data_IF_847383243915
#
_entry.id   IF_847383243915
#
_cell.length_a   1.000
_cell.length_b   1.000
_cell.length_c   1.000
_cell.angle_alpha   90.00
_cell.angle_beta   90.00
_cell.angle_gamma   90.00
#
_symmetry.space_group_name_H-M   'P 1'
#
loop_
_entity.id
_entity.type
_entity.pdbx_description
1 polymer ?
#
# COMPACT_ATOMS: atom_id res chain seq x y z
N UNK A 1 13.91 -4.66 -18.13
CA UNK A 1 14.34 -3.75 -16.44
C UNK A 1 12.85 -3.81 -15.49
N UNK A 2 13.07 -4.28 -14.02
CA UNK A 2 11.72 -3.77 -13.20
C UNK A 2 11.97 -2.29 -12.77
N UNK A 3 11.13 -1.47 -12.44
CA UNK A 3 11.02 0.00 -12.03
C UNK A 3 10.16 -0.40 -11.03
N UNK A 4 10.35 0.37 -9.19
CA UNK A 4 9.20 0.42 -8.20
C UNK A 4 9.15 1.62 -8.49
N UNK A 5 7.99 2.11 -8.53
CA UNK A 5 7.48 3.72 -8.71
C UNK A 5 6.80 3.79 -7.17
N UNK A 6 7.40 3.68 -6.28
CA UNK A 6 6.99 3.92 -4.88
C UNK A 6 8.26 4.59 -3.96
N UNK A 7 8.34 5.15 -3.16
CA UNK A 7 9.31 5.59 -1.67
C UNK A 7 8.96 4.84 -0.82
N UNK A 8 7.94 3.63 -0.47
CA UNK A 8 7.63 2.86 0.55
C UNK A 8 8.68 2.19 0.71
N UNK A 9 9.77 2.28 1.99
CA UNK A 9 10.69 1.58 2.57
C UNK A 9 9.98 -0.30 2.50
N UNK A 10 9.18 -0.54 3.14
CA UNK A 10 8.49 -1.39 3.31
C UNK A 10 7.93 -2.50 2.08
N UNK A 11 7.56 -1.88 0.84
CA UNK A 11 7.53 -2.74 -0.66
C UNK A 11 8.81 -2.79 -1.03
N UNK A 12 9.87 -1.90 -0.91
CA UNK A 12 10.82 -2.31 -1.36
C UNK A 12 11.54 -2.88 -1.11
N UNK A 13 11.19 -3.54 0.72
CA UNK A 13 12.65 -4.53 1.07
C UNK A 13 11.50 -6.06 0.78
N UNK A 14 10.04 -5.80 0.72
CA UNK A 14 9.11 -6.81 0.17
C UNK A 14 9.57 -7.54 -1.12
N UNK A 15 10.68 -6.67 -2.00
CA UNK A 15 10.68 -7.09 -3.57
C UNK A 15 12.19 -7.29 -3.47
N UNK A 16 13.22 -6.55 -2.52
CA UNK A 16 14.35 -7.64 -2.67
C UNK A 16 14.28 -8.84 -2.19
N UNK A 17 13.06 -9.11 -0.72
CA UNK A 17 13.09 -10.49 0.00
C UNK A 17 12.49 -11.06 -1.16
N UNK A 18 12.41 -11.20 -2.18
CA UNK A 18 11.24 -12.01 -2.78
C UNK A 18 12.68 -11.91 -4.10
N UNK A 19 13.84 -11.92 -4.03
CA UNK A 19 14.69 -11.72 -4.82
C UNK A 19 15.06 -11.19 -6.49
N UNK A 20 14.15 -10.20 -6.30
CA UNK A 20 13.46 -8.94 -8.02
C UNK A 20 15.07 -7.96 -7.51
N UNK A 21 14.86 -7.34 -8.73
CA UNK A 21 16.64 -7.01 -9.33
C UNK A 21 15.84 -5.68 -9.78
N UNK A 22 15.23 -4.35 -8.73
CA UNK A 22 14.49 -3.48 -9.78
C UNK A 22 15.15 -1.93 -9.35
N UNK A 23 14.97 -1.29 -9.81
CA UNK A 23 15.21 0.43 -9.40
C UNK A 23 14.04 0.85 -8.95
N UNK A 24 14.27 1.91 -8.49
CA UNK A 24 13.45 2.69 -7.63
C UNK A 24 13.29 4.16 -8.41
N UNK A 25 11.77 4.57 -8.76
CA UNK A 25 11.51 5.75 -9.60
C UNK A 25 10.24 6.06 -9.20
N UNK A 26 10.06 6.79 -7.79
CA UNK A 26 8.88 7.57 -7.37
C UNK A 26 8.25 8.15 -8.49
N UNK A 27 6.55 7.81 -8.52
CA UNK A 27 5.83 8.71 -9.41
C UNK A 27 5.66 9.81 -9.22
N UNK A 28 5.33 10.81 -9.96
CA UNK A 28 4.91 12.28 -9.76
C UNK A 28 3.06 13.00 -10.17
N UNK A 29 2.66 12.16 -9.48
CA UNK A 29 1.36 12.33 -9.57
C UNK A 29 0.60 13.25 -8.49
N UNK A 30 -0.46 13.62 -8.79
CA UNK A 30 -1.45 14.02 -7.90
C UNK A 30 -2.97 13.11 -7.59
N UNK A 31 -2.19 12.20 -6.15
CA UNK A 31 -2.45 11.36 -5.69
C UNK A 31 -4.34 11.77 -5.12
N UNK A 32 -4.19 13.26 -4.54
CA UNK A 32 -5.16 13.34 -3.85
C UNK A 32 -6.46 14.25 -4.83
N UNK A 33 -6.05 14.52 -6.32
CA UNK A 33 -6.93 14.98 -7.35
C UNK A 33 -7.38 13.73 -8.18
N UNK A 34 -6.15 12.64 -8.43
CA UNK A 34 -7.15 11.26 -8.67
C UNK A 34 -8.06 10.70 -7.73
N UNK A 35 -7.64 10.60 -6.48
CA UNK A 35 -8.72 10.12 -5.63
C UNK A 35 -10.19 10.97 -5.31
N UNK A 36 -10.00 12.39 -5.32
CA UNK A 36 -11.19 12.90 -5.18
C UNK A 36 -11.99 13.07 -7.22
N UNK A 37 -11.39 12.83 -8.15
CA UNK A 37 -11.91 12.63 -9.32
C UNK A 37 -13.03 11.19 -8.98
N UNK A 38 -11.83 9.92 -8.93
CA UNK A 38 -12.21 8.63 -8.51
C UNK A 38 -13.81 8.46 -7.86
N UNK A 39 -14.11 8.95 -6.81
CA UNK A 39 -14.60 9.31 -5.77
C UNK A 39 -16.23 10.17 -6.26
N UNK A 40 -15.68 11.47 -6.79
CA UNK A 40 -16.32 12.08 -7.48
C UNK A 40 -17.50 11.24 -8.60
N UNK A 41 -17.02 10.48 -9.58
CA UNK A 41 -17.15 9.38 -10.36
C UNK A 41 -18.05 8.20 -9.40
N UNK A 42 -18.20 8.22 -8.15
CA UNK A 42 -18.99 6.93 -8.09
C UNK A 42 -18.41 5.69 -7.25
N UNK A 43 -16.96 5.66 -7.61
CA UNK A 43 -15.58 4.82 -7.26
C UNK A 43 -15.54 4.74 -6.13
N UNK A 44 -15.64 3.69 -5.22
CA UNK A 44 -15.32 3.15 -4.26
C UNK A 44 -13.67 3.18 -3.37
N UNK A 45 -13.25 2.86 -2.52
CA UNK A 45 -11.74 2.80 -1.89
C UNK A 45 -11.22 1.58 -2.66
N UNK A 46 -12.06 0.39 -3.47
CA UNK A 46 -10.82 -0.20 -4.06
C UNK A 46 -10.87 0.46 -5.56
N UNK A 47 -11.71 1.06 -5.91
CA UNK A 47 -11.52 2.07 -7.58
C UNK A 47 -10.26 2.96 -7.16
N UNK A 48 -10.18 3.41 -5.67
CA UNK A 48 -9.03 4.67 -5.49
C UNK A 48 -7.94 4.04 -5.78
N UNK A 49 -7.78 2.55 -4.94
CA UNK A 49 -6.76 1.89 -4.91
C UNK A 49 -6.09 1.41 -5.82
N UNK A 50 -6.60 1.02 -6.87
CA UNK A 50 -6.79 0.36 -8.54
C UNK A 50 -5.78 1.26 -8.91
N UNK A 51 -6.59 2.48 -9.34
CA UNK A 51 -6.39 3.77 -10.15
C UNK A 51 -5.23 4.66 -9.70
N UNK A 52 -4.77 4.07 -8.38
CA UNK A 52 -3.59 5.11 -7.85
C UNK A 52 -2.44 3.93 -8.05
N UNK A 53 -2.48 3.22 -8.17
CA UNK A 53 -1.77 2.07 -8.38
C UNK A 53 -1.15 2.00 -10.10
N UNK A 54 -2.26 1.90 -10.98
CA UNK A 54 -2.42 2.67 -12.38
C UNK A 54 -1.52 3.63 -12.77
N UNK A 55 -1.94 4.58 -12.05
CA UNK A 55 -1.40 5.73 -12.34
C UNK A 55 0.29 5.94 -11.97
N UNK A 56 0.34 5.52 -11.30
CA UNK A 56 1.96 5.32 -10.53
C UNK A 56 2.32 4.54 -11.23
N UNK A 57 2.16 3.16 -12.38
CA UNK A 57 3.20 2.46 -13.60
C UNK A 57 2.79 3.22 -14.57
N UNK A 58 2.05 3.72 -14.72
CA UNK A 58 1.86 4.24 -16.10
C UNK A 58 2.88 5.66 -15.79
N UNK A 59 2.86 6.46 -15.27
CA UNK A 59 3.79 7.74 -15.10
C UNK A 59 5.59 6.91 -14.94
N UNK A 60 5.31 6.20 -14.13
CA UNK A 60 7.11 5.82 -13.87
C UNK A 60 7.43 5.00 -15.13
N UNK A 61 6.44 4.07 -16.18
CA UNK A 61 7.24 3.47 -17.11
C UNK A 61 6.89 4.74 -18.46
N UNK A 62 5.93 5.78 -18.15
CA UNK A 62 6.48 6.89 -19.77
C UNK A 62 7.45 7.10 -19.51
N UNK A 63 8.57 7.79 -18.32
CA UNK A 63 9.80 8.21 -18.13
C UNK A 63 10.68 7.01 -17.89
N UNK A 64 10.29 6.12 -18.26
CA UNK A 64 11.59 4.78 -18.76
C UNK A 64 10.73 3.61 -19.43
N UNK A 65 10.73 4.15 -20.59
CA UNK A 65 9.35 3.19 -21.71
C UNK A 65 10.26 1.85 -21.91
N UNK A 66 11.83 1.53 -21.52
CA UNK A 66 12.24 0.25 -21.70
C UNK A 66 11.86 -0.43 -20.77
N UNK A 67 11.29 -0.11 -19.82
CA UNK A 67 11.12 -1.09 -18.40
C UNK A 67 9.36 -1.11 -18.08
N UNK A 68 9.78 -2.20 -17.56
CA UNK A 68 7.91 -2.95 -16.41
C UNK A 68 8.32 -2.37 -15.21
N UNK A 69 7.15 -0.81 -15.27
CA UNK A 69 6.95 -0.77 -13.65
C UNK A 69 5.60 -1.34 -13.05
N UNK A 70 6.03 -1.36 -11.82
CA UNK A 70 5.16 -2.21 -10.70
C UNK A 70 4.54 -0.56 -9.93
N UNK A 71 3.65 -0.38 -10.29
CA UNK A 71 2.91 0.73 -9.18
C UNK A 71 2.07 0.24 -8.38
N UNK A 72 2.03 0.60 -6.99
CA UNK A 72 0.95 0.11 -5.68
C UNK A 72 0.91 1.45 -5.11
N UNK A 73 -0.74 1.23 -4.37
CA UNK A 73 -1.07 2.08 -3.59
C UNK A 73 -2.25 1.58 -2.26
N UNK A 74 -2.41 1.99 -1.16
CA UNK A 74 -2.78 1.38 -0.17
C UNK A 74 -3.96 2.40 0.36
N UNK A 75 -4.79 1.96 0.24
CA UNK A 75 -6.15 2.91 1.03
C UNK A 75 -6.66 2.04 2.25
N UNK A 76 -7.25 3.21 3.46
CA UNK A 76 -7.75 2.81 4.50
C UNK A 76 -9.15 3.20 4.42
N UNK A 77 -9.84 2.11 4.20
CA UNK A 77 -11.51 2.40 4.48
C UNK A 77 -12.09 1.58 5.91
N UNK A 78 -12.68 2.91 6.75
CA UNK A 78 -13.52 3.01 7.53
C UNK A 78 -14.66 3.23 7.27
N UNK A 79 -15.56 2.43 7.33
CA UNK A 79 -16.99 2.71 6.60
C UNK A 79 -16.67 3.39 5.61
N UNK A 80 -18.00 4.64 5.28
CA UNK A 80 -17.79 5.41 3.91
C UNK A 80 -16.56 6.24 3.72
N UNK A 81 -15.58 6.23 4.78
CA UNK A 81 -14.48 7.17 5.21
C UNK A 81 -12.82 6.39 4.63
N UNK A 82 -12.50 7.44 3.78
CA UNK A 82 -10.87 7.29 3.68
C UNK A 82 -9.73 7.85 4.82
N UNK A 83 -8.80 6.58 5.06
CA UNK A 83 -7.79 7.67 6.64
C UNK A 83 -6.63 7.29 5.64
N UNK A 84 -5.75 8.77 6.15
CA UNK A 84 -4.44 8.60 5.12
C UNK A 84 -3.56 8.86 6.53
N UNK A 85 -2.16 8.71 5.38
CA UNK A 85 -1.24 8.60 6.51
C UNK A 85 -1.40 9.90 7.30
N UNK A 86 -0.97 9.95 9.22
CA UNK A 86 -1.12 11.25 9.68
C UNK A 86 0.34 11.71 9.73
N UNK A 87 -0.12 13.31 9.25
CA UNK A 87 1.14 14.29 9.38
C UNK A 87 1.88 14.21 10.94
N UNK A 88 1.16 14.16 11.79
CA UNK A 88 1.35 14.55 12.84
C UNK A 88 0.85 13.58 13.90
N UNK A 89 1.92 13.48 15.24
CA UNK A 89 1.38 12.38 16.28
C UNK A 89 0.06 12.77 16.90
N UNK A 90 -0.21 13.85 17.44
CA UNK A 90 -1.49 14.45 17.66
C UNK A 90 -2.82 13.85 16.60
N UNK A 91 -2.62 13.23 15.06
CA UNK A 91 -3.27 12.93 14.42
C UNK A 91 -3.14 11.73 14.32
N UNK A 92 -1.74 10.58 14.40
CA UNK A 92 -2.19 9.47 14.81
C UNK A 92 -2.74 9.20 15.73
N UNK A 93 -2.96 9.55 17.25
CA UNK A 93 -3.50 9.29 18.24
C UNK A 93 -5.26 9.51 17.66
N UNK A 94 -5.63 10.45 16.88
CA UNK A 94 -6.72 10.63 16.76
C UNK A 94 -7.45 9.32 15.52
N UNK A 95 -6.14 9.00 14.75
CA UNK A 95 -6.91 7.92 13.35
C UNK A 95 -6.75 6.61 14.76
N UNK A 96 -5.90 6.60 15.59
CA UNK A 96 -6.03 5.13 16.15
C UNK A 96 -7.19 5.07 17.13
N UNK A 97 -7.77 6.35 17.91
CA UNK A 97 -8.82 6.32 18.87
C UNK A 97 -10.27 6.03 17.54
N UNK A 98 -9.86 6.60 16.19
CA UNK A 98 -11.54 5.89 15.30
C UNK A 98 -11.18 4.69 15.03
N UNK A 99 -10.13 4.04 14.69
CA UNK A 99 -10.14 2.29 14.59
C UNK A 99 -10.49 1.90 16.26
N UNK A 100 -9.90 2.36 17.03
CA UNK A 100 -9.95 1.37 18.41
C UNK A 100 -11.46 0.58 18.66
N UNK A 101 -11.42 -0.95 18.78
CA UNK A 101 -12.63 -1.65 18.71
C UNK A 101 -13.53 -1.94 17.34
N UNK A 102 -12.73 -1.31 16.11
CA UNK A 102 -13.70 -1.70 15.58
C UNK A 102 -12.62 -2.43 14.20
N UNK A 103 -13.64 -3.16 13.13
CA UNK A 103 -13.25 -3.49 11.87
C UNK A 103 -12.73 -2.22 11.03
N UNK A 104 -11.82 -2.39 9.70
CA UNK A 104 -11.94 -1.48 8.76
C UNK A 104 -10.76 -2.45 7.84
N UNK A 105 -10.94 -1.62 6.49
CA UNK A 105 -10.42 -2.17 5.40
C UNK A 105 -9.45 -2.15 4.43
N UNK A 106 -7.94 -2.46 4.55
CA UNK A 106 -6.99 -2.16 3.71
C UNK A 106 -6.80 -2.92 2.33
N UNK A 107 -7.49 -2.04 1.47
CA UNK A 107 -7.45 -2.08 -0.15
C UNK A 107 -6.24 -1.88 -0.82
N UNK A 108 -4.68 -2.54 -1.40
CA UNK A 108 -4.10 -2.68 -1.84
C UNK A 108 -3.89 -2.95 -3.52
N UNK A 109 -3.69 -2.05 -3.97
CA UNK A 109 -3.84 -2.12 -5.60
C UNK A 109 -2.83 -1.93 -5.93
N UNK A 110 -2.05 -2.60 -7.14
CA UNK A 110 -1.06 -2.90 -7.79
C UNK A 110 -1.31 -3.09 -8.77
N UNK A 111 -0.61 -3.15 -9.60
CA UNK A 111 -0.70 -1.96 -11.30
C UNK A 111 1.18 -2.63 -11.83
N UNK A 112 1.01 -3.31 -13.49
CA UNK A 112 2.25 -3.12 -14.16
C UNK A 112 1.94 -2.38 -15.51
N UNK A 113 2.78 -1.95 -15.66
CA UNK A 113 2.43 -0.92 -17.03
C UNK A 113 4.25 -0.90 -17.68
N UNK A 114 3.96 -0.32 -18.72
CA UNK A 114 4.76 -0.70 -20.05
C UNK A 114 4.71 0.46 -20.58
N UNK A 115 5.70 1.41 -21.47
CA UNK A 115 5.40 2.47 -22.24
C UNK A 115 4.45 3.19 -21.28
N UNK A 116 4.13 3.60 -20.72
CA UNK A 116 3.00 4.28 -20.64
C UNK A 116 1.23 3.96 -20.37
N UNK A 117 1.25 2.38 -20.83
CA UNK A 117 0.40 1.59 -20.84
C UNK A 117 0.19 0.65 -19.53
N UNK A 118 -1.04 0.19 -19.27
CA UNK A 118 -1.11 -0.52 -17.92
C UNK A 118 -1.34 -2.00 -18.95
N UNK A 119 -0.45 -3.16 -18.49
CA UNK A 119 -0.35 -3.93 -18.51
C UNK A 119 -1.39 -5.39 -17.65
N UNK A 120 -1.49 -4.88 -16.83
CA UNK A 120 -2.47 -5.64 -15.56
C UNK A 120 -2.52 -4.97 -14.54
N UNK A 121 -3.75 -4.61 -13.69
CA UNK A 121 -3.84 -4.39 -12.55
C UNK A 121 -4.67 -5.81 -11.62
N UNK A 122 -4.85 -5.35 -10.01
CA UNK A 122 -5.06 -6.08 -9.61
C UNK A 122 -5.51 -5.26 -8.03
N UNK A 123 -6.40 -5.59 -6.89
CA UNK A 123 -6.53 -5.19 -6.17
C UNK A 123 -6.69 -6.34 -4.67
N UNK A 124 -6.04 -6.53 -3.98
CA UNK A 124 -6.16 -7.39 -2.53
C UNK A 124 -7.03 -6.41 -1.44
N UNK A 125 -7.77 -6.80 -0.42
CA UNK A 125 -8.36 -6.11 0.82
C UNK A 125 -7.88 -7.55 1.86
N UNK A 126 -7.52 -6.78 2.63
CA UNK A 126 -7.15 -7.42 4.03
C UNK A 126 -8.60 -6.75 5.42
N UNK A 127 -9.18 -7.21 6.20
CA UNK A 127 -9.89 -6.81 7.08
C UNK A 127 -8.89 -6.78 8.32
N UNK A 128 -9.39 -5.64 9.16
CA UNK A 128 -8.25 -5.96 10.36
C UNK A 128 -9.47 -5.49 11.36
N UNK A 129 -9.31 -6.10 12.81
CA UNK A 129 -9.99 -5.16 13.73
C UNK A 129 -8.71 -4.91 14.86
N UNK A 130 -9.18 -3.68 15.67
CA UNK A 130 -8.38 -3.72 16.83
C UNK A 130 -9.09 -4.15 17.46
N UNK A 131 -8.53 -3.73 18.43
CA UNK A 131 -9.18 -4.37 20.76
C UNK A 131 -9.34 -3.01 21.03
N UNK A 132 -10.32 -2.45 22.08
CA UNK A 132 -10.95 -1.52 23.00
C UNK A 132 -9.48 -1.29 23.64
N UNK A 133 -8.20 -0.56 23.11
CA UNK A 133 -7.20 -0.30 24.17
C UNK A 133 -7.12 0.91 24.79
N UNK A 134 -6.63 1.16 25.47
CA UNK A 134 -6.65 2.49 26.57
C UNK A 134 -6.00 3.45 26.16
N UNK A 135 -5.65 4.61 26.10
CA UNK A 135 -5.11 5.55 26.24
C UNK A 135 -3.59 5.91 26.05
N UNK A 136 -3.32 5.04 27.24
CA UNK A 136 -1.82 4.54 27.76
C UNK A 136 -1.83 3.35 26.97
N UNK A 137 -2.09 2.67 26.56
CA UNK A 137 -1.53 1.86 25.86
C UNK A 137 -1.36 2.13 24.41
N UNK A 138 -2.50 2.59 23.61
CA UNK A 138 -2.10 3.44 22.61
C UNK A 138 -0.71 4.52 22.77
N UNK A 139 -0.55 4.77 23.48
CA UNK A 139 0.50 6.72 23.67
C UNK A 139 1.93 4.99 23.91
N UNK A 140 1.99 4.40 25.04
CA UNK A 140 2.72 3.62 25.13
C UNK A 140 3.32 2.78 23.13
N UNK A 141 2.12 2.50 22.80
CA UNK A 141 2.69 2.12 21.30
C UNK A 141 3.25 2.86 20.39
N UNK A 142 2.40 4.31 20.53
CA UNK A 142 3.04 5.08 19.67
C UNK A 142 4.20 5.65 20.15
N UNK A 143 4.71 5.64 21.28
CA UNK A 143 6.13 6.14 21.64
C UNK A 143 6.83 5.08 21.04
N UNK A 144 6.65 3.49 21.41
CA UNK A 144 8.09 3.05 20.40
C UNK A 144 7.87 2.77 19.11
N UNK A 145 7.26 3.26 18.19
CA UNK A 145 6.94 3.32 16.13
C UNK A 145 7.64 4.50 16.38
N UNK A 146 7.93 5.39 17.41
CA UNK A 146 8.07 7.01 16.63
C UNK A 146 7.90 7.18 15.34
N UNK A 147 8.82 7.78 14.86
CA UNK A 147 8.28 7.74 13.19
C UNK A 147 8.01 6.67 12.45
N UNK A 148 7.50 5.80 12.21
CA UNK A 148 7.08 4.95 11.67
C UNK A 148 5.90 4.70 11.41
N UNK A 149 5.05 5.36 12.60
CA UNK A 149 3.89 5.72 12.22
C UNK A 149 3.48 6.94 11.27
N UNK A 150 4.16 7.43 10.75
CA UNK A 150 3.94 8.24 9.46
C UNK A 150 4.10 7.97 8.35
N UNK A 151 4.65 6.59 8.36
CA UNK A 151 4.57 5.58 6.93
C UNK A 151 3.56 5.12 6.69
N UNK A 152 2.55 5.06 7.58
CA UNK A 152 1.51 3.91 7.51
C UNK A 152 -0.22 4.67 7.70
N UNK A 153 -0.99 4.11 6.29
CA UNK A 153 -2.30 4.89 6.67
C UNK A 153 -3.28 4.43 7.65
N UNK A 154 -3.19 4.06 8.63
CA UNK A 154 -3.38 3.61 10.02
C UNK A 154 -3.17 4.29 11.08
N UNK A 155 -1.71 4.72 10.89
CA UNK A 155 -0.87 4.91 11.96
C UNK A 155 -0.42 3.94 13.02
N UNK A 156 -0.55 2.54 12.17
CA UNK A 156 0.01 1.40 12.84
C UNK A 156 0.94 0.79 11.99
N UNK A 157 1.95 -0.80 12.20
CA UNK A 157 2.55 -1.27 11.41
C UNK A 157 2.29 -2.96 12.27
N UNK A 158 1.77 -3.26 10.83
CA UNK A 158 1.56 -5.17 11.45
C UNK A 158 2.88 -5.76 12.25
N UNK A 159 4.28 -5.53 11.28
CA UNK A 159 5.37 -6.04 11.79
C UNK A 159 6.12 -4.95 12.85
N UNK A 160 5.60 -3.98 13.56
CA UNK A 160 5.88 -3.10 14.40
C UNK A 160 5.41 -3.55 15.80
N UNK A 161 5.71 -2.78 16.74
CA UNK A 161 4.71 -2.33 18.08
C UNK A 161 3.67 -2.49 17.98
N UNK A 162 3.11 -1.83 17.17
CA UNK A 162 1.32 -1.78 16.86
C UNK A 162 0.85 -3.33 16.52
N UNK A 163 1.04 -4.10 16.54
CA UNK A 163 0.82 -5.23 16.87
C UNK A 163 -0.36 -5.74 17.58
N UNK A 164 0.71 -4.63 18.93
CA UNK A 164 -0.33 -4.99 20.19
C UNK A 164 -1.43 -4.58 20.48
N UNK A 165 -1.95 -3.75 19.27
CA UNK A 165 -3.58 -3.26 19.26
C UNK A 165 -4.45 -4.09 18.41
N UNK A 166 -4.21 -4.96 18.04
CA UNK A 166 -5.08 -6.06 17.10
C UNK A 166 -5.94 -6.66 17.95
N UNK A 167 -6.94 -7.14 17.49
CA UNK A 167 -7.45 -8.32 17.88
C UNK A 167 -7.59 -9.25 17.09
N UNK A 168 -8.08 -8.83 15.61
CA UNK A 168 -8.08 -9.91 14.25
C UNK A 168 -7.12 -9.29 13.03
N UNK A 169 -6.46 -10.40 12.52
CA UNK A 169 -6.51 -10.05 11.44
C UNK A 169 -6.96 -11.16 10.20
N UNK A 170 -7.13 -10.54 9.15
CA UNK A 170 -7.98 -11.67 8.29
C UNK A 170 -7.57 -10.76 6.70
N UNK A 171 -6.94 -12.07 5.98
CA UNK A 171 -5.97 -11.55 4.66
C UNK A 171 -4.38 -11.69 4.79
N UNK A 172 -4.41 -12.02 3.69
CA UNK A 172 -2.43 -11.79 3.10
C UNK A 172 -1.76 -11.09 3.82
N UNK A 173 -0.64 -11.35 4.58
CA UNK A 173 0.46 -10.67 5.09
C UNK A 173 1.19 -9.47 4.11
N UNK A 174 1.57 -9.90 2.92
CA UNK A 174 2.29 -8.93 1.99
C UNK A 174 0.82 -7.79 1.30
N UNK A 175 -0.33 -8.18 1.01
CA UNK A 175 -1.69 -6.90 0.96
C UNK A 175 -1.59 -6.16 2.58
N UNK A 176 -1.84 -6.70 3.26
CA UNK A 176 -2.02 -6.00 4.80
C UNK A 176 0.07 -4.62 4.72
N UNK A 177 1.10 -5.06 4.14
CA UNK A 177 1.86 -4.79 3.85
C UNK A 177 2.55 -3.69 3.14
N UNK A 178 1.13 -3.60 1.76
CA UNK A 178 0.42 -2.50 0.67
C UNK A 178 1.21 -3.43 0.06
N UNK A 179 2.11 -4.36 -0.54
CA UNK A 179 2.14 -4.97 -1.96
C UNK A 179 2.19 -6.23 -1.65
N UNK A 180 0.98 -6.53 -2.68
CA UNK A 180 0.14 -8.39 -2.68
C UNK A 180 0.98 -8.91 -3.43
N UNK A 181 2.11 -9.74 -2.75
CA UNK A 181 3.33 -9.83 -3.77
C UNK A 181 3.05 -11.38 -4.14
N UNK A 182 1.82 -12.17 -4.23
CA UNK A 182 1.97 -13.81 -4.34
C UNK A 182 0.99 -13.07 -5.84
N UNK A 183 0.48 -12.17 -6.20
CA UNK A 183 -0.41 -11.69 -7.32
C UNK A 183 0.70 -11.08 -8.03
N UNK A 184 1.17 -9.93 -8.01
CA UNK A 184 2.43 -10.08 -8.33
C UNK A 184 3.15 -10.44 -9.27
N UNK A 185 3.78 -11.32 -8.28
CA UNK A 185 4.54 -12.39 -8.85
C UNK A 185 4.00 -13.39 -10.04
N UNK A 186 2.68 -13.48 -9.58
CA UNK A 186 1.74 -14.26 -11.29
C UNK A 186 1.63 -13.53 -12.11
N UNK A 187 1.61 -12.02 -12.28
CA UNK A 187 1.11 -11.21 -13.10
C UNK A 187 2.60 -11.09 -13.70
N UNK A 188 3.86 -10.91 -13.03
CA UNK A 188 5.25 -11.16 -13.84
C UNK A 188 5.55 -12.04 -14.42
N UNK A 189 5.44 -13.25 -14.03
CA UNK A 189 5.38 -14.66 -14.97
C UNK A 189 4.59 -14.42 -16.48
N UNK A 190 3.59 -13.70 -16.69
CA UNK A 190 2.69 -14.04 -17.61
C UNK A 190 3.09 -12.64 -18.40
N UNK A 191 3.29 -11.63 -18.20
CA UNK A 191 3.73 -10.13 -18.63
C UNK A 191 5.30 -9.84 -18.82
N UNK A 192 5.93 -10.24 -17.75
CA UNK A 192 7.22 -10.20 -18.12
C UNK A 192 8.01 -11.63 -16.99
N UNK A 193 8.49 -12.10 -17.73
CA UNK A 193 9.28 -13.45 -17.72
C UNK A 193 10.79 -13.39 -17.47
N UNK A 194 10.87 -12.20 -18.17
CA UNK A 194 12.53 -11.89 -18.36
C UNK A 194 12.88 -11.43 -17.09
N UNK A 195 11.89 -10.64 -16.12
CA UNK A 195 12.26 -10.30 -15.31
C UNK A 195 12.60 -10.89 -13.78
N UNK A 196 12.08 -11.80 -14.11
CA UNK A 196 12.38 -13.35 -12.76
C UNK A 196 13.42 -14.47 -13.13
N UNK A 197 14.26 -13.88 -14.19
CA UNK A 197 15.16 -15.03 -14.47
C UNK A 197 16.68 -14.68 -14.00
N UNK A 198 16.82 -15.88 -13.22
CA UNK A 198 18.31 -16.22 -12.42
C UNK A 198 17.89 -16.64 -10.95
N UNK A 199 16.38 -17.85 -10.94
CA UNK A 199 15.84 -18.48 -10.27
C UNK A 199 16.50 -19.98 -10.70
N UNK A 200 17.16 -20.10 -11.57
CA UNK A 200 17.94 -21.73 -12.08
C UNK A 200 18.99 -21.74 -11.77
#
# INVERSE_FOLDING_TARGET
>A
MLILASKSQTRHALLAGAGLRFVTSPAQIDERALEADVLGKGGDAKAVARHLAEAKACDASTAHPDAIAIGADQVLALDDSLLHKPESLAEARLQLDRLKGRAHFLHAGIALAHNGEVLWSDVETAKLTLRNFTDAERDAVLTLEGDAVFGSVGAYRLEGPSIRLFERVEGDYFTILGLPLLPLLAALRRHAPETLEGFT
#
